data_IF_380787240764
#
_entry.id   IF_380787240764
#
_cell.length_a   1.000
_cell.length_b   1.000
_cell.length_c   1.000
_cell.angle_alpha   90.00
_cell.angle_beta   90.00
_cell.angle_gamma   90.00
#
_symmetry.space_group_name_H-M   'P 1'
#
loop_
_entity.id
_entity.type
_entity.pdbx_description
1 polymer ?
#
# COMPACT_ATOMS: atom_id res chain seq x y z
N UNK A 1 -27.75 10.79 -44.43
CA UNK A 1 -27.82 11.52 -42.94
C UNK A 1 -27.19 10.67 -42.46
N UNK A 2 -25.91 11.56 -41.79
CA UNK A 2 -25.27 10.71 -40.46
C UNK A 2 -25.19 12.55 -39.61
N UNK A 3 -25.99 11.62 -38.53
CA UNK A 3 -25.90 12.69 -37.35
C UNK A 3 -24.25 12.68 -36.43
N UNK A 4 -23.24 13.64 -36.62
CA UNK A 4 -22.55 14.11 -35.66
C UNK A 4 -22.96 14.18 -34.18
N UNK A 5 -22.85 13.80 -33.05
CA UNK A 5 -22.70 13.91 -32.02
C UNK A 5 -21.38 14.94 -31.83
N UNK A 6 -21.67 16.50 -31.41
CA UNK A 6 -20.80 17.28 -31.09
C UNK A 6 -20.54 17.10 -29.11
N UNK A 7 -19.73 16.04 -29.11
CA UNK A 7 -18.86 15.97 -27.64
C UNK A 7 -18.27 17.47 -27.18
N UNK A 8 -19.51 18.23 -26.41
CA UNK A 8 -18.77 19.07 -25.74
C UNK A 8 -17.60 19.08 -25.20
N UNK A 9 -16.16 19.53 -25.29
CA UNK A 9 -15.18 19.44 -24.73
C UNK A 9 -15.01 20.55 -23.94
N UNK A 10 -14.95 20.68 -22.71
CA UNK A 10 -14.93 21.05 -21.96
C UNK A 10 -12.85 21.33 -21.62
N UNK A 11 -12.44 22.17 -21.80
CA UNK A 11 -11.23 22.43 -21.72
C UNK A 11 -10.47 21.82 -20.54
N UNK A 12 -9.48 20.65 -20.33
CA UNK A 12 -8.94 20.32 -19.40
C UNK A 12 -8.10 21.38 -18.69
N UNK A 13 -8.18 21.82 -17.46
CA UNK A 13 -7.52 22.89 -17.10
C UNK A 13 -5.89 22.34 -17.11
N UNK A 14 -4.93 23.30 -17.51
CA UNK A 14 -3.41 23.08 -17.99
C UNK A 14 -3.07 22.72 -16.30
N UNK A 15 -2.54 21.65 -15.98
CA UNK A 15 -2.20 21.97 -14.77
C UNK A 15 -0.65 21.68 -14.71
N UNK A 16 0.03 22.71 -14.22
CA UNK A 16 1.07 22.61 -13.38
C UNK A 16 1.82 21.69 -12.90
N UNK A 17 3.01 20.60 -12.48
CA UNK A 17 2.83 19.92 -11.37
C UNK A 17 2.55 20.16 -10.75
N UNK A 18 1.32 19.52 -9.70
CA UNK A 18 0.84 19.70 -8.21
C UNK A 18 1.39 19.22 -7.16
N UNK A 19 2.51 19.63 -7.08
CA UNK A 19 3.06 19.44 -6.04
C UNK A 19 2.70 19.95 -4.44
N UNK A 20 2.52 19.15 -3.75
CA UNK A 20 1.58 19.17 -2.18
C UNK A 20 2.43 18.98 -1.63
N UNK A 21 2.75 19.70 -0.70
CA UNK A 21 4.29 20.05 0.12
C UNK A 21 3.33 19.22 1.49
N UNK A 22 3.95 18.51 1.79
CA UNK A 22 3.54 17.55 3.37
C UNK A 22 4.33 18.72 4.11
N UNK A 23 3.83 19.30 5.82
CA UNK A 23 4.33 19.86 6.48
C UNK A 23 6.21 19.71 6.80
N UNK A 24 6.20 18.10 6.34
CA UNK A 24 7.48 17.95 6.62
C UNK A 24 8.65 17.56 5.60
N UNK A 25 9.39 18.44 4.95
CA UNK A 25 10.25 18.61 3.80
C UNK A 25 10.92 17.32 3.33
N UNK A 26 11.02 16.03 4.18
CA UNK A 26 11.22 14.85 3.89
C UNK A 26 10.21 14.40 3.11
N UNK A 27 8.48 14.46 3.27
CA UNK A 27 7.69 14.16 2.23
C UNK A 27 7.10 14.64 1.67
N UNK A 28 7.12 13.78 0.40
CA UNK A 28 6.23 14.63 -1.07
C UNK A 28 5.82 13.57 -1.36
N UNK A 29 4.69 14.18 -2.39
CA UNK A 29 4.04 13.20 -3.69
C UNK A 29 4.23 14.22 -4.92
N UNK A 30 4.45 13.15 -5.59
CA UNK A 30 4.42 13.84 -7.18
C UNK A 30 3.38 12.52 -8.11
N UNK A 31 2.34 13.68 -8.63
CA UNK A 31 0.94 12.66 -9.49
C UNK A 31 1.89 13.20 -10.75
N UNK A 32 2.03 11.90 -11.64
CA UNK A 32 2.33 12.05 -12.93
C UNK A 32 0.74 12.38 -14.07
N UNK A 33 -0.28 12.47 -13.44
CA UNK A 33 -1.31 13.21 -14.11
C UNK A 33 -1.28 12.41 -15.49
N UNK A 34 -1.11 11.07 -15.63
CA UNK A 34 -2.00 9.60 -16.47
C UNK A 34 -3.04 10.27 -16.85
N UNK A 35 -2.98 10.28 -18.44
CA UNK A 35 -4.20 10.59 -19.06
C UNK A 35 -5.41 9.36 -19.02
N UNK A 36 -4.63 7.96 -18.49
CA UNK A 36 -5.47 6.99 -18.21
C UNK A 36 -6.59 6.85 -16.96
N UNK A 37 -7.91 6.02 -17.77
CA UNK A 37 -9.13 5.82 -16.45
C UNK A 37 -8.42 5.03 -15.61
N UNK A 38 -7.41 3.58 -15.89
CA UNK A 38 -7.32 2.61 -14.76
C UNK A 38 -6.76 2.44 -14.20
N UNK A 39 -5.46 3.32 -14.11
CA UNK A 39 -4.30 3.43 -13.44
C UNK A 39 -3.69 5.04 -13.27
N UNK A 40 -2.59 5.44 -12.21
CA UNK A 40 -2.45 6.48 -12.11
C UNK A 40 -0.74 6.34 -11.36
N UNK A 41 0.23 7.02 -11.44
CA UNK A 41 1.41 6.61 -11.18
C UNK A 41 1.80 7.93 -10.37
N UNK A 42 2.59 7.68 -9.20
CA UNK A 42 3.24 8.71 -8.62
C UNK A 42 4.70 8.33 -7.75
N UNK A 43 4.92 9.48 -7.66
CA UNK A 43 6.57 9.37 -7.08
C UNK A 43 6.27 9.82 -5.59
N UNK A 44 6.36 8.87 -4.47
CA UNK A 44 6.03 9.31 -3.19
C UNK A 44 7.56 9.18 -2.54
N UNK A 45 7.98 10.20 -2.57
CA UNK A 45 8.84 10.64 -1.40
C UNK A 45 9.09 10.45 0.29
N UNK A 46 9.76 10.09 0.85
CA UNK A 46 9.88 9.60 2.05
C UNK A 46 11.28 9.46 2.57
N UNK A 47 11.74 10.77 3.37
CA UNK A 47 13.09 11.00 3.71
C UNK A 47 13.78 10.63 1.94
N UNK A 48 14.77 9.82 2.18
CA UNK A 48 15.90 9.61 0.84
C UNK A 48 15.51 8.31 0.10
N UNK A 49 14.35 8.69 0.49
CA UNK A 49 13.60 7.18 -0.53
C UNK A 49 12.39 7.95 -1.63
N UNK A 50 12.42 7.14 -2.77
CA UNK A 50 11.70 7.90 -3.67
C UNK A 50 11.32 6.46 -4.45
N UNK A 51 9.81 6.06 -3.58
CA UNK A 51 8.85 5.00 -3.61
C UNK A 51 7.81 5.18 -4.81
N UNK A 52 8.03 4.79 -6.00
CA UNK A 52 7.20 4.28 -7.29
C UNK A 52 5.92 3.55 -7.04
N UNK A 53 4.66 4.41 -7.22
CA UNK A 53 3.31 4.03 -7.09
C UNK A 53 2.81 3.66 -7.61
N UNK A 54 2.02 2.74 -7.72
CA UNK A 54 0.47 2.30 -8.73
C UNK A 54 -0.65 2.36 -8.38
N UNK A 55 -1.22 3.22 -8.84
CA UNK A 55 -2.64 3.27 -7.85
C UNK A 55 -3.60 3.11 -9.29
N UNK A 56 -4.84 1.47 -9.06
CA UNK A 56 -5.10 1.22 -10.11
C UNK A 56 -6.33 0.48 -9.12
N UNK A 57 -7.74 0.39 -9.92
CA UNK A 57 -8.84 -0.37 -9.72
C UNK A 57 -8.55 -1.68 -10.59
N UNK A 58 -7.98 -1.68 -11.78
CA UNK A 58 -8.04 -2.66 -13.06
C UNK A 58 -7.01 -3.79 -12.85
N UNK A 59 -7.89 -4.61 -12.68
CA UNK A 59 -6.98 -6.30 -12.44
C UNK A 59 -6.25 -6.58 -13.20
N UNK A 60 -6.12 -6.29 -14.55
CA UNK A 60 -4.71 -6.73 -15.20
C UNK A 60 -3.74 -5.46 -15.08
N UNK A 61 -3.79 -4.55 -14.50
CA UNK A 61 -2.96 -3.54 -14.34
C UNK A 61 -2.22 -4.13 -12.68
N UNK A 62 -2.54 -5.22 -11.98
CA UNK A 62 -2.12 -5.52 -11.08
C UNK A 62 -1.35 -6.99 -11.45
N UNK A 63 -2.30 -7.50 -11.91
CA UNK A 63 -1.54 -8.59 -12.84
C UNK A 63 0.23 -8.57 -13.67
N UNK A 64 -0.10 -7.02 -14.23
CA UNK A 64 1.14 -6.81 -14.87
C UNK A 64 2.46 -6.36 -13.77
N UNK A 65 1.52 -6.03 -12.39
CA UNK A 65 2.39 -4.90 -11.07
C UNK A 65 2.89 -6.44 -10.86
N UNK A 66 2.37 -7.32 -10.61
CA UNK A 66 2.86 -8.94 -9.84
C UNK A 66 3.87 -9.36 -10.91
N UNK A 67 3.46 -9.65 -12.05
CA UNK A 67 4.95 -9.86 -12.80
C UNK A 67 5.61 -9.79 -12.97
N UNK A 68 6.18 -8.36 -13.10
CA UNK A 68 7.24 -7.32 -12.89
C UNK A 68 7.67 -7.26 -11.70
N UNK A 69 7.05 -7.68 -10.38
CA UNK A 69 8.00 -7.86 -8.88
C UNK A 69 8.58 -9.29 -9.39
N UNK A 70 7.69 -10.30 -9.74
CA UNK A 70 8.41 -11.40 -10.02
C UNK A 70 9.46 -11.44 -10.40
N UNK A 71 8.90 -10.71 -11.77
CA UNK A 71 10.72 -11.33 -12.51
C UNK A 71 11.97 -9.84 -12.09
N UNK A 72 11.69 -8.98 -11.26
CA UNK A 72 13.00 -8.23 -11.19
C UNK A 72 13.38 -8.93 -10.16
N UNK A 73 12.68 -9.65 -8.59
CA UNK A 73 13.05 -10.53 -7.76
C UNK A 73 13.53 -11.68 -8.14
N UNK A 74 12.81 -11.88 -9.19
CA UNK A 74 13.45 -13.53 -9.73
C UNK A 74 14.70 -14.17 -8.58
N UNK A 75 15.81 -13.71 -8.62
CA UNK A 75 16.84 -14.71 -7.80
C UNK A 75 16.53 -14.79 -6.30
N UNK A 76 15.33 -14.20 -5.49
CA UNK A 76 15.16 -13.95 -4.28
C UNK A 76 13.58 -14.39 -3.80
N UNK A 77 13.11 -14.82 -4.40
CA UNK A 77 11.64 -15.54 -4.74
C UNK A 77 11.41 -16.02 -3.07
N UNK A 78 12.37 -17.15 -2.54
CA UNK A 78 12.75 -18.08 -1.64
C UNK A 78 12.25 -17.60 -0.34
N UNK A 79 12.37 -16.11 -0.23
CA UNK A 79 12.52 -15.13 0.70
C UNK A 79 12.23 -13.76 0.45
N UNK A 80 10.87 -13.28 -0.66
CA UNK A 80 11.02 -11.93 -0.91
C UNK A 80 9.80 -11.56 0.30
N UNK A 81 10.27 -10.06 0.77
CA UNK A 81 8.68 -9.86 2.14
C UNK A 81 8.57 -8.44 0.98
N UNK A 82 7.74 -8.78 1.31
CA UNK A 82 6.60 -8.12 0.77
C UNK A 82 5.44 -7.21 1.95
N UNK A 83 5.76 -5.88 2.10
CA UNK A 83 4.83 -4.83 2.71
C UNK A 83 3.37 -4.97 2.92
N UNK A 84 2.50 -5.33 3.49
CA UNK A 84 1.11 -5.50 3.41
C UNK A 84 0.62 -4.28 4.40
N UNK A 85 -0.61 -3.52 3.23
CA UNK A 85 -1.63 -3.11 4.47
C UNK A 85 -2.65 -3.01 3.71
N UNK A 86 -3.72 -2.57 4.51
CA UNK A 86 -5.65 -2.45 3.93
C UNK A 86 -6.19 -0.92 4.21
N UNK A 87 -6.63 -0.27 3.89
CA UNK A 87 -7.68 0.98 4.42
C UNK A 87 -9.24 0.61 3.82
N UNK A 88 -9.87 1.09 5.05
CA UNK A 88 -11.50 0.77 4.46
C UNK A 88 -12.00 2.21 5.39
N UNK A 89 -13.04 2.58 4.45
CA UNK A 89 -14.05 3.44 5.17
C UNK A 89 -14.36 3.74 7.11
N UNK A 90 -14.27 4.56 7.74
CA UNK A 90 -14.14 4.10 8.82
C UNK A 90 -16.01 4.08 9.78
N UNK A 91 -16.20 2.62 10.42
CA UNK A 91 -17.41 2.87 10.33
C UNK A 91 -17.87 3.90 11.86
N UNK A 92 -18.93 4.39 11.26
CA UNK A 92 -19.46 5.90 11.93
C UNK A 92 -20.94 5.27 13.34
N UNK A 93 -20.92 4.34 12.91
CA UNK A 93 -22.42 3.41 13.24
C UNK A 93 -21.76 2.14 14.29
N UNK A 94 -22.29 1.48 15.42
CA UNK A 94 -22.54 0.60 15.38
C UNK A 94 -23.02 -0.85 14.83
N UNK A 95 -22.21 -2.02 14.69
CA UNK A 95 -22.63 -2.87 13.58
C UNK A 95 -22.38 -2.42 11.99
N UNK A 96 -21.73 -1.40 11.93
CA UNK A 96 -21.36 -1.10 10.69
C UNK A 96 -20.05 -2.09 10.18
N UNK A 97 -19.62 -2.69 8.79
CA UNK A 97 -18.73 -2.97 8.79
C UNK A 97 -18.24 -2.84 7.11
N UNK A 98 -17.97 -2.02 6.71
CA UNK A 98 -16.92 -1.35 5.48
C UNK A 98 -16.20 -2.21 5.15
N UNK A 99 -16.44 -2.89 4.11
CA UNK A 99 -15.73 -4.18 3.38
C UNK A 99 -13.90 -2.93 3.04
N UNK A 100 -13.11 -3.86 3.25
CA UNK A 100 -11.62 -3.63 2.67
C UNK A 100 -11.65 -2.35 1.14
N UNK A 101 -11.45 -1.19 1.05
CA UNK A 101 -11.35 -0.42 -0.25
C UNK A 101 -10.11 -0.37 -1.05
N UNK A 102 -8.88 -0.32 0.34
CA UNK A 102 -7.47 -0.54 -0.57
C UNK A 102 -7.14 -1.86 0.12
N UNK A 103 -6.47 -2.58 -0.71
CA UNK A 103 -5.04 -3.18 -1.17
C UNK A 103 -3.48 -2.52 -0.97
N UNK A 104 -2.79 -2.40 -0.29
CA UNK A 104 -1.08 -2.01 -0.55
C UNK A 104 -0.22 -2.83 0.01
N UNK A 105 0.42 -2.92 -1.62
CA UNK A 105 1.97 -3.99 -1.37
C UNK A 105 2.54 -3.32 -2.04
N UNK A 106 4.18 -3.31 -1.13
CA UNK A 106 5.16 -2.86 -1.42
C UNK A 106 6.29 -3.69 -1.42
N UNK A 107 7.23 -4.00 -2.78
CA UNK A 107 8.67 -4.88 -2.48
C UNK A 107 9.44 -3.77 -3.15
N UNK A 108 10.61 -3.79 -2.16
CA UNK A 108 12.18 -2.71 -2.27
C UNK A 108 11.37 -1.04 -2.75
N UNK A 109 11.19 -0.52 -3.63
CA UNK A 109 10.83 0.37 -3.70
C UNK A 109 9.45 0.92 -4.53
N UNK A 110 8.52 -0.11 -4.97
CA UNK A 110 7.67 -0.27 -5.76
C UNK A 110 5.97 -0.81 -4.47
N UNK A 111 5.25 0.30 -4.61
CA UNK A 111 4.08 -0.36 -4.35
C UNK A 111 2.93 0.06 -5.30
N UNK A 112 2.32 -0.54 -5.03
CA UNK A 112 1.07 -1.07 -5.39
C UNK A 112 -0.04 -0.48 -4.35
N UNK A 113 -1.09 0.29 -4.89
CA UNK A 113 -2.07 0.42 -4.36
C UNK A 113 -3.47 0.51 -5.04
N UNK A 114 -3.77 -0.93 -4.58
CA UNK A 114 -5.25 -1.33 -5.42
C UNK A 114 -6.31 -1.37 -4.52
N UNK A 115 -7.08 -0.57 -5.41
CA UNK A 115 -8.96 -0.07 -5.00
C UNK A 115 -9.86 -0.95 -5.37
N UNK A 116 -9.76 -1.98 -4.23
CA UNK A 116 -10.10 -3.86 -4.62
C UNK A 116 -11.47 -3.38 -4.58
N UNK A 117 -12.44 -2.20 -3.85
CA UNK A 117 -13.55 -2.41 -3.82
C UNK A 117 -13.92 -1.82 -5.24
N UNK A 118 -13.52 -1.45 -6.21
CA UNK A 118 -13.49 -0.67 -6.83
C UNK A 118 -13.34 -1.88 -8.43
N UNK A 119 -12.69 -2.91 -7.98
CA UNK A 119 -12.12 -3.52 -8.96
C UNK A 119 -13.46 -5.07 -9.44
N UNK A 120 -13.58 -4.79 -10.62
CA UNK A 120 -14.93 -5.57 -11.11
C UNK A 120 -14.79 -7.46 -10.67
N UNK A 121 -13.55 -7.60 -10.57
CA UNK A 121 -13.15 -9.12 -10.29
C UNK A 121 -11.66 -9.07 -9.30
N UNK A 122 -11.07 -9.72 -8.49
CA UNK A 122 -10.14 -10.21 -7.66
C UNK A 122 -9.03 -11.03 -8.96
N UNK A 123 -8.06 -10.60 -9.59
CA UNK A 123 -6.98 -11.71 -10.29
C UNK A 123 -6.72 -12.26 -10.02
N UNK A 124 -6.96 -13.52 -10.29
CA UNK A 124 -5.92 -14.95 -10.06
C UNK A 124 -4.33 -14.42 -9.56
N UNK A 125 -3.72 -13.67 -10.11
CA UNK A 125 -2.67 -13.89 -10.08
C UNK A 125 -2.55 -13.28 -8.69
N UNK A 126 -3.24 -12.14 -7.89
CA UNK A 126 -3.17 -11.96 -6.73
C UNK A 126 -3.18 -12.69 -5.65
N UNK A 127 -4.48 -13.60 -5.87
CA UNK A 127 -4.73 -15.18 -5.33
C UNK A 127 -3.71 -15.79 -4.99
N UNK A 128 -2.85 -15.98 -5.94
CA UNK A 128 -1.51 -17.17 -6.20
C UNK A 128 -0.50 -16.29 -5.71
N UNK A 129 -0.05 -14.99 -5.98
CA UNK A 129 0.60 -14.05 -5.12
C UNK A 129 0.78 -14.08 -3.21
N UNK A 130 -0.72 -13.55 -2.38
CA UNK A 130 -1.18 -13.64 -1.63
C UNK A 130 -0.76 -15.03 -1.32
N UNK A 131 -0.93 -15.96 -1.96
CA UNK A 131 -1.16 -17.81 -1.16
C UNK A 131 -0.05 -18.17 -1.61
N UNK A 132 0.89 -17.69 -1.83
CA UNK A 132 2.35 -18.03 -1.91
C UNK A 132 3.53 -17.96 -0.79
N UNK A 133 3.51 -19.45 -0.33
CA UNK A 133 4.54 -18.69 1.26
C UNK A 133 5.94 -19.31 0.83
N UNK A 134 6.24 -19.28 0.12
CA UNK A 134 7.63 -18.85 -0.36
C UNK A 134 8.15 -17.38 -0.21
N UNK A 135 7.11 -16.40 -0.12
CA UNK A 135 6.64 -14.71 0.38
C UNK A 135 6.05 -14.66 1.36
N UNK A 136 6.96 -13.90 2.49
CA UNK A 136 6.69 -13.53 3.92
C UNK A 136 6.02 -12.14 3.51
N UNK A 137 4.59 -11.89 3.84
CA UNK A 137 4.15 -10.34 3.97
C UNK A 137 4.36 -9.92 5.22
N UNK A 138 4.12 -8.78 5.50
CA UNK A 138 4.92 -7.89 6.87
C UNK A 138 4.41 -6.68 7.25
N UNK A 139 3.47 -6.80 8.54
CA UNK A 139 2.81 -5.17 8.64
C UNK A 139 2.68 -5.05 10.21
N UNK A 140 2.25 -4.38 10.35
CA UNK A 140 1.47 -4.02 11.94
C UNK A 140 0.30 -4.21 12.26
N UNK A 141 -0.09 -5.21 12.92
CA UNK A 141 -1.58 -5.29 13.26
C UNK A 141 -1.96 -6.36 12.13
N UNK A 142 -0.82 -6.85 11.23
CA UNK A 142 -1.37 -7.54 10.34
C UNK A 142 -2.39 -8.87 10.38
N UNK A 143 -2.92 -9.47 11.33
CA UNK A 143 -3.14 -10.75 11.73
C UNK A 143 -4.60 -9.90 11.46
N UNK A 144 -5.04 -9.12 11.93
CA UNK A 144 -6.15 -8.49 11.39
C UNK A 144 -6.85 -8.27 10.19
N UNK A 145 -5.64 -7.66 9.57
CA UNK A 145 -5.78 -7.24 7.91
C UNK A 145 -6.28 -8.91 7.00
N UNK A 146 -5.35 -9.29 7.62
CA UNK A 146 -5.68 -11.14 6.68
C UNK A 146 -6.50 -11.54 6.98
N UNK A 147 -6.89 -11.10 8.16
CA UNK A 147 -8.42 -11.98 8.62
C UNK A 147 -9.67 -11.06 7.69
N UNK A 148 -9.59 -9.63 8.12
CA UNK A 148 -10.60 -9.19 7.02
C UNK A 148 -10.19 -9.39 5.65
N UNK A 149 -9.46 -9.24 4.92
CA UNK A 149 -8.97 -9.83 3.75
C UNK A 149 -9.64 -11.26 3.54
N UNK A 150 -9.74 -12.18 3.93
CA UNK A 150 -10.36 -12.94 3.77
C UNK A 150 -11.94 -13.17 4.18
N UNK A 151 -12.21 -12.43 4.89
CA UNK A 151 -14.03 -12.36 5.07
C UNK A 151 -14.73 -11.61 4.07
N UNK A 152 -13.58 -10.34 3.68
CA UNK A 152 -14.29 -9.54 2.69
C UNK A 152 -14.26 -10.18 1.35
N UNK A 153 -13.36 -10.46 0.68
CA UNK A 153 -13.10 -11.02 -0.42
C UNK A 153 -12.14 -12.63 -1.00
N UNK A 154 -12.59 -13.19 0.16
CA UNK A 154 -11.69 -14.56 0.20
C UNK A 154 -10.35 -14.54 0.04
N UNK A 155 -9.85 -13.35 0.15
CA UNK A 155 -8.40 -13.61 0.02
C UNK A 155 -7.56 -14.15 0.95
N UNK A 156 -6.76 -15.21 1.36
CA UNK A 156 -5.96 -15.73 2.03
C UNK A 156 -4.55 -15.10 2.13
N UNK A 157 -3.73 -15.24 3.49
CA UNK A 157 -2.75 -14.66 3.07
C UNK A 157 -1.54 -15.95 3.59
N UNK A 158 -0.87 -16.77 2.51
CA UNK A 158 -0.64 -17.69 3.04
C UNK A 158 0.49 -17.54 4.54
N UNK A 159 1.29 -16.84 4.25
CA UNK A 159 2.45 -16.73 5.07
C UNK A 159 2.90 -14.87 5.39
N UNK A 160 2.58 -14.53 6.56
CA UNK A 160 2.59 -13.58 6.89
C UNK A 160 3.49 -13.21 8.59
N UNK A 161 3.72 -12.27 8.45
CA UNK A 161 4.56 -11.80 10.27
C UNK A 161 4.26 -10.69 10.70
N UNK A 162 3.96 -10.30 12.14
CA UNK A 162 3.57 -9.09 12.72
C UNK A 162 4.80 -8.32 13.33
N UNK A 163 5.21 -6.99 12.52
CA UNK A 163 6.74 -6.69 13.07
C UNK A 163 6.94 -5.99 14.27
N UNK A 164 5.61 -6.44 15.18
CA UNK A 164 5.52 -5.94 16.56
C UNK A 164 6.12 -6.94 17.20
N UNK A 165 5.48 -8.43 17.15
CA UNK A 165 6.78 -9.54 17.26
C UNK A 165 7.65 -10.16 16.85
N UNK A 166 7.96 -9.49 15.77
CA UNK A 166 9.24 -9.58 15.00
C UNK A 166 10.37 -8.92 15.57
N UNK A 167 10.08 -7.58 16.10
CA UNK A 167 10.63 -6.80 16.90
C UNK A 167 10.86 -6.77 18.31
N UNK A 168 10.25 -6.89 18.64
CA UNK A 168 10.29 -8.20 20.34
C UNK A 168 11.41 -9.24 20.17
N UNK A 169 11.12 -10.18 19.36
CA UNK A 169 12.29 -10.62 19.04
C UNK A 169 13.80 -10.88 18.52
N UNK A 170 14.20 -9.67 18.22
CA UNK A 170 14.90 -9.18 17.13
C UNK A 170 16.07 -8.20 18.08
N UNK A 171 15.00 -7.75 19.25
CA UNK A 171 15.81 -6.46 19.45
C UNK A 171 15.72 -6.65 21.11
N UNK A 172 15.04 -7.39 21.88
CA UNK A 172 14.31 -7.55 23.00
C UNK A 172 13.97 -6.90 23.87
N UNK A 173 13.63 -5.96 23.02
CA UNK A 173 12.43 -5.01 23.60
C UNK A 173 11.05 -5.00 23.62
N UNK A 174 10.58 -5.89 24.99
CA UNK A 174 9.16 -6.14 25.26
C UNK A 174 7.95 -5.28 24.99
N UNK A 175 8.41 -4.09 24.76
CA UNK A 175 7.19 -2.95 24.71
C UNK A 175 7.00 -2.41 22.86
N UNK A 176 7.51 -2.96 22.26
CA UNK A 176 7.57 -3.16 21.25
C UNK A 176 5.89 -4.17 20.33
N UNK A 177 5.92 -5.14 20.89
CA UNK A 177 4.57 -5.52 20.81
C UNK A 177 3.06 -4.72 21.04
N UNK A 178 3.80 -3.55 21.54
CA UNK A 178 2.53 -2.68 21.27
C UNK A 178 2.75 -2.06 20.64
N UNK A 179 3.89 -1.54 19.77
CA UNK A 179 4.28 -0.42 18.83
C UNK A 179 3.13 -0.39 17.75
N UNK A 180 2.91 0.81 17.23
CA UNK A 180 2.66 1.22 15.80
C UNK A 180 3.47 1.66 15.16
N UNK A 181 2.82 1.85 13.79
CA UNK A 181 4.28 1.60 12.63
C UNK A 181 5.42 2.76 12.65
N UNK A 182 4.49 4.26 13.15
CA UNK A 182 5.51 5.46 13.84
C UNK A 182 6.50 4.53 14.98
N UNK A 183 6.41 3.89 15.24
CA UNK A 183 7.30 3.85 16.74
C UNK A 183 8.68 3.04 16.13
N UNK A 184 7.75 1.92 15.39
CA UNK A 184 8.60 1.33 14.81
C UNK A 184 9.56 1.58 13.64
N UNK A 185 9.09 2.53 12.53
CA UNK A 185 9.63 2.60 11.96
C UNK A 185 10.76 3.84 12.50
N UNK A 186 10.07 4.63 13.37
CA UNK A 186 11.81 6.02 14.00
C UNK A 186 12.61 5.01 15.13
N UNK A 187 11.83 3.57 15.56
CA UNK A 187 12.99 2.81 16.35
C UNK A 187 14.05 1.57 15.24
N UNK A 188 13.72 1.75 14.14
CA UNK A 188 14.52 0.58 13.54
C UNK A 188 15.23 1.38 11.94
N UNK A 189 13.92 2.13 11.66
CA UNK A 189 14.81 2.84 10.65
C UNK A 189 15.47 4.11 10.60
N UNK A 190 15.28 4.73 12.01
CA UNK A 190 15.66 6.26 12.16
C UNK A 190 14.80 7.31 11.44
N UNK A 191 13.53 7.13 11.30
CA UNK A 191 12.48 7.57 10.31
C UNK A 191 11.06 8.09 11.07
N UNK A 192 10.76 9.04 11.51
CA UNK A 192 9.51 9.51 11.47
C UNK A 192 8.34 9.13 10.49
N UNK A 193 7.30 8.77 11.08
CA UNK A 193 6.34 8.45 10.13
C UNK A 193 4.99 9.28 10.33
N UNK A 194 4.54 10.09 9.24
CA UNK A 194 3.35 10.92 9.98
C UNK A 194 1.91 9.94 9.72
N UNK A 195 1.08 9.90 10.42
CA UNK A 195 -0.05 9.24 10.35
C UNK A 195 -1.29 10.44 11.06
N UNK A 196 -1.18 11.75 9.91
CA UNK A 196 -2.81 12.42 10.08
C UNK A 196 -3.79 11.89 10.32
N UNK A 197 -4.85 11.95 11.33
CA UNK A 197 -6.09 11.39 11.97
C UNK A 197 -7.29 12.01 10.30
N UNK A 198 -6.79 12.64 9.71
CA UNK A 198 -7.48 13.54 8.61
C UNK A 198 -6.94 12.46 7.37
N UNK A 199 -6.46 12.19 7.32
CA UNK A 199 -6.46 11.03 5.95
C UNK A 199 -6.71 9.09 6.55
N UNK A 200 -6.47 9.24 7.83
CA UNK A 200 -6.22 7.59 8.28
C UNK A 200 -8.09 7.59 8.56
N UNK A 201 -9.00 8.74 8.84
CA UNK A 201 -9.99 8.71 8.49
C UNK A 201 -11.06 8.85 7.31
N UNK A 202 -10.09 9.22 6.31
CA UNK A 202 -10.74 9.32 5.23
C UNK A 202 -11.72 8.63 4.36
N UNK A 203 -12.57 8.31 2.91
CA UNK A 203 -13.18 8.23 2.46
C UNK A 203 -12.14 7.32 1.70
N UNK A 204 -11.72 5.88 2.29
CA UNK A 204 -10.92 5.47 1.48
C UNK A 204 -11.56 4.52 0.36
N UNK A 205 -12.84 4.57 0.49
CA UNK A 205 -13.71 3.80 -0.75
C UNK A 205 -14.31 4.77 -1.77
N UNK A 206 -13.59 6.33 -1.96
CA UNK A 206 -14.27 7.19 -2.68
C UNK A 206 -13.31 6.38 -4.30
N UNK A 207 -13.89 7.08 -5.47
CA UNK A 207 -13.88 6.47 -6.42
C UNK A 207 -12.07 7.03 -7.18
N UNK A 208 -11.56 7.91 -6.75
CA UNK A 208 -10.55 7.68 -6.83
C UNK A 208 -9.79 8.89 -5.69
N UNK A 209 -8.62 8.02 -5.32
CA UNK A 209 -7.68 8.50 -3.97
C UNK A 209 -7.44 10.33 -4.61
N UNK A 210 -7.24 10.69 -3.31
CA UNK A 210 -5.89 11.88 -3.25
C UNK A 210 -4.65 11.71 -3.68
N UNK A 211 -3.87 12.48 -3.53
CA UNK A 211 -2.50 12.43 -3.87
C UNK A 211 -1.77 12.03 -2.18
N UNK A 212 -2.48 12.66 -1.22
CA UNK A 212 -2.32 12.35 0.07
C UNK A 212 -2.58 11.16 0.44
N UNK A 213 -3.90 10.49 0.63
CA UNK A 213 -4.08 9.06 0.47
C UNK A 213 -3.09 8.31 -0.48
N UNK A 214 -2.63 8.49 -1.65
CA UNK A 214 -1.86 7.62 -2.00
C UNK A 214 -0.29 7.85 -1.41
N UNK A 215 0.33 8.87 -0.81
CA UNK A 215 1.45 8.78 -0.49
C UNK A 215 1.18 8.19 0.94
N UNK A 216 0.23 8.58 1.63
CA UNK A 216 -0.16 7.59 2.95
C UNK A 216 -0.10 6.23 3.10
N UNK A 217 -0.84 5.63 1.82
CA UNK A 217 -0.76 4.22 1.44
C UNK A 217 0.74 3.70 1.17
N UNK A 218 0.86 4.64 0.40
CA UNK A 218 2.49 4.29 -0.03
C UNK A 218 3.65 3.69 1.23
N UNK A 219 3.33 5.08 1.86
CA UNK A 219 4.42 5.00 3.07
C UNK A 219 3.91 3.87 3.72
N UNK A 220 2.91 3.80 4.40
CA UNK A 220 1.87 2.50 5.34
C UNK A 220 3.27 1.25 5.09
N UNK A 221 2.78 0.81 3.86
CA UNK A 221 3.13 -0.67 3.16
C UNK A 221 4.75 -0.50 2.96
N UNK A 222 5.55 0.46 2.55
CA UNK A 222 6.57 0.84 2.44
C UNK A 222 7.34 0.86 3.94
N UNK A 223 6.92 1.33 4.48
CA UNK A 223 7.70 1.29 5.79
C UNK A 223 7.59 -0.16 7.05
N UNK A 224 6.73 -0.72 6.50
CA UNK A 224 6.57 -2.46 7.26
C UNK A 224 7.09 -2.83 5.50
N UNK A 225 7.14 -2.99 5.34
CA UNK A 225 8.45 -3.58 4.41
C UNK A 225 9.87 -3.66 4.67
N UNK A 226 10.12 -2.08 4.60
CA UNK A 226 11.66 -1.54 5.25
C UNK A 226 12.08 -2.21 6.58
N UNK A 227 10.95 -1.89 7.69
CA UNK A 227 11.03 -2.32 8.95
C UNK A 227 11.23 -4.37 9.22
N UNK A 228 10.38 -4.94 8.35
CA UNK A 228 10.30 -6.31 8.13
C UNK A 228 11.68 -6.85 7.61
N UNK A 229 12.32 -5.94 6.34
CA UNK A 229 13.53 -6.37 5.45
C UNK A 229 15.06 -5.98 6.65
N UNK A 230 15.01 -5.03 7.28
CA UNK A 230 16.31 -4.69 8.18
C UNK A 230 15.58 -5.68 9.24
N UNK A 231 14.84 -6.16 10.23
CA UNK A 231 14.92 -6.62 11.16
C UNK A 231 15.06 -8.23 10.97
N UNK A 232 14.72 -8.64 9.49
CA UNK A 232 15.02 -10.03 8.86
C UNK A 232 16.84 -10.08 8.74
N UNK A 233 17.15 -9.30 8.87
CA UNK A 233 18.59 -9.42 8.81
C UNK A 233 19.33 -9.67 9.72
N UNK A 234 18.94 -9.07 11.28
CA UNK A 234 19.31 -9.12 12.13
C UNK A 234 19.43 -10.87 12.56
N UNK A 235 21.04 -11.24 12.82
CA UNK A 235 21.60 -12.48 12.63
C UNK A 235 20.28 -13.03 14.13
N UNK A 236 20.13 -13.85 14.85
CA UNK A 236 19.50 -14.12 16.08
C UNK A 236 21.27 -14.72 16.84
N UNK A 237 21.29 -14.04 17.93
CA UNK A 237 22.58 -14.15 18.26
C UNK A 237 22.55 -15.40 19.48
#
# INVERSE_FOLDING_TARGET
MVWTIEVNRNPVPNSTRNYNPSPNPYISVVDHNLPYETHNLYDVTFHSDTIQTLLTSDPSIVDSWISDILRIHRRRLRHLIVGLDIEWRPNTQRNMQNPVATLQLCVGRRCLVFQIIHAPFIPPSLVSFLGDCNLTFVGVGIESDVEKLLEDYSLSVANFVDLRSLAVDKLGERELNRAGLKTLGLRVLGREVEKPQRITRSKWDDPWLSAQQVQYAAIDAFVSFEVGRRLSSYNAY
#
